data_IF_809643738889
#
_entry.id   IF_809643738889
#
_cell.length_a   1.000
_cell.length_b   1.000
_cell.length_c   1.000
_cell.angle_alpha   90.00
_cell.angle_beta   90.00
_cell.angle_gamma   90.00
#
_symmetry.space_group_name_H-M   'P 1'
#
loop_
_entity.id
_entity.type
_entity.pdbx_description
1 polymer ?
#
# COMPACT_ATOMS: atom_id res chain seq x y z
N UNK A 1 1.86 8.08 -10.96
CA UNK A 1 2.56 7.90 -9.36
C UNK A 1 1.38 8.93 -8.63
N UNK A 2 1.60 10.57 -8.54
CA UNK A 2 0.74 11.56 -8.30
C UNK A 2 -0.81 11.11 -7.42
N UNK A 3 -1.81 10.39 -8.88
CA UNK A 3 -2.87 10.13 -8.46
C UNK A 3 -2.73 9.09 -7.57
N UNK A 4 -2.00 8.41 -7.64
CA UNK A 4 -2.06 7.45 -6.68
C UNK A 4 -1.88 7.48 -4.88
N UNK A 5 -0.72 8.38 -5.18
CA UNK A 5 -0.82 8.73 -3.75
C UNK A 5 -1.68 9.59 -2.55
N UNK A 6 -2.37 10.31 -4.22
CA UNK A 6 -3.76 10.55 -3.75
C UNK A 6 -4.54 10.09 -2.91
N UNK A 7 -5.05 8.87 -3.60
CA UNK A 7 -5.50 8.15 -3.60
C UNK A 7 -5.68 7.34 -2.39
N UNK A 8 -4.58 7.17 -1.94
CA UNK A 8 -3.56 6.23 -1.03
C UNK A 8 -4.30 7.18 0.63
N UNK A 9 -3.56 8.57 0.25
CA UNK A 9 -3.66 9.66 1.17
C UNK A 9 -6.05 9.70 1.10
N UNK A 10 -6.24 10.03 0.79
CA UNK A 10 -7.83 10.03 0.68
C UNK A 10 -8.26 8.65 1.60
N UNK A 11 -8.50 7.81 1.37
CA UNK A 11 -8.48 6.08 2.08
C UNK A 11 -7.94 6.20 3.26
N UNK A 12 -7.04 6.98 3.80
CA UNK A 12 -6.32 6.88 5.27
C UNK A 12 -6.85 7.96 5.71
N UNK A 13 -7.78 8.88 5.12
CA UNK A 13 -8.17 10.01 5.68
C UNK A 13 -9.86 9.14 6.17
N UNK A 14 -10.16 8.58 4.95
CA UNK A 14 -11.44 7.99 5.11
C UNK A 14 -11.61 6.90 6.17
N UNK A 15 -10.36 5.77 6.47
CA UNK A 15 -10.26 4.72 7.63
C UNK A 15 -10.03 5.62 8.89
N UNK A 16 -9.32 6.76 9.46
CA UNK A 16 -9.11 7.43 10.02
C UNK A 16 -10.57 8.20 10.72
N UNK A 17 -11.03 9.13 9.24
CA UNK A 17 -12.88 9.08 10.12
C UNK A 17 -13.82 8.51 10.52
N UNK A 18 -13.32 6.83 9.70
CA UNK A 18 -14.52 6.17 10.46
C UNK A 18 -14.01 4.89 11.58
N UNK A 19 -13.02 5.70 12.05
CA UNK A 19 -12.08 4.82 13.50
C UNK A 19 -11.75 3.80 13.15
N UNK A 20 -11.62 3.13 12.03
CA UNK A 20 -10.76 1.82 11.32
C UNK A 20 -9.23 2.16 11.04
N UNK A 21 -9.08 3.34 10.70
CA UNK A 21 -7.74 3.36 10.59
C UNK A 21 -7.36 4.14 11.86
N UNK A 22 -5.92 4.21 11.86
CA UNK A 22 -4.71 4.75 12.84
C UNK A 22 -3.72 5.69 11.86
N UNK A 23 -3.18 6.86 12.71
CA UNK A 23 -2.27 7.51 11.88
C UNK A 23 -1.39 6.29 11.34
N UNK A 24 -0.62 5.47 11.82
CA UNK A 24 0.33 4.11 11.37
C UNK A 24 -0.30 4.37 9.94
N UNK A 25 -1.47 4.40 9.24
CA UNK A 25 -1.75 3.82 7.93
C UNK A 25 -1.67 4.57 7.16
N UNK A 26 -0.82 5.98 7.32
CA UNK A 26 -0.49 7.15 6.45
C UNK A 26 0.51 7.06 6.04
N UNK A 27 1.63 6.30 6.82
CA UNK A 27 2.99 5.85 5.99
C UNK A 27 3.09 4.58 5.00
N UNK A 28 2.36 3.46 5.57
CA UNK A 28 2.23 2.57 4.65
C UNK A 28 1.85 2.76 3.47
N UNK A 29 0.48 3.11 3.47
CA UNK A 29 0.01 3.49 2.51
C UNK A 29 0.55 4.54 1.56
N UNK A 30 1.35 5.35 1.50
CA UNK A 30 1.43 6.42 0.76
C UNK A 30 3.05 5.79 0.06
N UNK A 31 3.96 5.72 1.40
CA UNK A 31 5.27 4.43 0.74
C UNK A 31 5.05 3.65 -0.46
N UNK A 32 4.09 2.55 0.16
CA UNK A 32 3.28 1.50 -0.91
C UNK A 32 3.35 2.31 -2.09
N UNK A 33 2.02 2.86 -2.53
CA UNK A 33 1.74 4.11 -3.22
C UNK A 33 2.96 4.40 -4.56
N UNK A 34 3.58 4.57 -3.36
CA UNK A 34 4.85 5.27 -4.37
C UNK A 34 5.94 4.27 -4.93
N UNK A 35 6.06 3.10 -4.36
CA UNK A 35 6.65 2.17 -4.71
C UNK A 35 5.93 1.38 -5.91
N UNK A 36 4.74 1.02 -5.74
CA UNK A 36 4.28 0.65 -6.52
C UNK A 36 4.41 1.15 -7.70
N UNK A 37 3.58 2.46 -8.18
CA UNK A 37 3.53 3.63 -8.98
C UNK A 37 4.93 3.55 -9.50
N UNK A 38 5.96 3.71 -9.20
CA UNK A 38 8.13 3.40 -9.67
C UNK A 38 7.95 2.17 -10.43
N UNK A 39 7.31 1.56 -9.92
CA UNK A 39 7.92 -0.11 -10.57
C UNK A 39 6.83 -0.61 -11.61
N UNK A 40 5.73 0.17 -11.68
CA UNK A 40 4.74 -0.13 -12.97
C UNK A 40 5.64 1.18 -14.10
N UNK A 41 5.32 2.29 -13.36
CA UNK A 41 6.03 3.10 -14.24
C UNK A 41 7.55 2.34 -15.14
N UNK A 42 8.43 1.63 -14.54
CA UNK A 42 9.82 1.24 -14.75
C UNK A 42 9.27 -0.30 -15.76
N UNK A 43 8.39 -1.27 -15.43
CA UNK A 43 8.37 -2.36 -16.03
C UNK A 43 6.95 -2.62 -16.97
N UNK A 44 6.19 -1.28 -16.52
CA UNK A 44 4.64 -1.71 -17.49
C UNK A 44 3.91 -2.97 -16.93
N UNK A 45 4.29 -3.75 -16.25
CA UNK A 45 3.69 -5.28 -15.39
C UNK A 45 2.90 -4.92 -14.36
N UNK A 46 2.19 -5.93 -14.36
CA UNK A 46 1.16 -5.70 -13.11
C UNK A 46 1.72 -6.78 -11.99
N UNK A 47 2.51 -7.27 -11.88
CA UNK A 47 3.03 -8.24 -11.56
C UNK A 47 4.52 -7.87 -10.49
N UNK A 48 4.97 -6.61 -11.11
CA UNK A 48 6.06 -5.76 -10.70
C UNK A 48 5.25 -4.83 -9.59
N UNK A 49 3.93 -4.13 -9.92
CA UNK A 49 3.71 -3.16 -9.24
C UNK A 49 2.89 -3.79 -7.90
N UNK A 50 2.59 -4.92 -8.17
CA UNK A 50 2.07 -5.72 -7.29
C UNK A 50 3.14 -5.51 -5.70
N UNK A 51 4.63 -6.26 -6.39
CA UNK A 51 5.35 -6.61 -5.71
C UNK A 51 6.05 -5.04 -5.20
N UNK A 52 6.11 -4.42 -6.03
CA UNK A 52 6.45 -2.56 -5.35
C UNK A 52 5.53 -2.11 -4.14
N UNK A 53 4.51 -2.89 -3.86
CA UNK A 53 3.29 -2.45 -3.10
C UNK A 53 3.76 -3.25 -1.68
N UNK A 54 3.80 -4.48 -1.75
CA UNK A 54 4.51 -5.58 -1.01
C UNK A 54 5.42 -4.89 -0.29
N UNK A 55 6.69 -4.60 -1.01
CA UNK A 55 7.94 -4.35 -0.38
C UNK A 55 7.76 -2.66 0.04
N UNK A 56 6.66 -1.90 -0.17
CA UNK A 56 6.83 -0.15 0.05
C UNK A 56 6.05 -0.62 1.12
N UNK A 57 4.34 -1.15 1.46
CA UNK A 57 3.45 -0.90 2.33
C UNK A 57 4.25 -2.24 3.27
N UNK A 58 4.52 -3.43 3.16
CA UNK A 58 4.77 -4.74 4.14
C UNK A 58 6.77 -4.07 4.78
N UNK A 59 7.28 -3.75 4.15
CA UNK A 59 8.58 -3.39 4.89
C UNK A 59 9.12 -2.13 5.16
N UNK A 60 9.06 -0.98 4.06
CA UNK A 60 9.39 0.35 4.20
C UNK A 60 8.27 1.33 4.96
N UNK A 61 6.70 0.74 4.77
CA UNK A 61 5.50 1.10 5.51
C UNK A 61 5.83 0.86 6.91
N UNK A 62 5.91 -0.23 7.45
CA UNK A 62 6.02 -1.50 8.58
C UNK A 62 7.54 -0.03 9.56
N UNK A 63 8.25 0.26 8.62
CA UNK A 63 9.46 1.16 9.33
C UNK A 63 9.30 2.37 9.72
N UNK A 64 8.62 2.45 8.74
CA UNK A 64 8.30 4.32 9.19
C UNK A 64 7.41 4.54 10.04
N UNK A 65 6.22 3.10 9.81
CA UNK A 65 5.13 3.34 10.87
C UNK A 65 5.62 2.77 12.57
N UNK A 66 6.66 2.47 12.49
CA UNK A 66 7.63 1.45 13.97
C UNK A 66 8.38 2.98 13.99
N UNK A 67 8.73 3.92 13.13
CA UNK A 67 9.91 5.14 13.42
C UNK A 67 8.27 6.21 14.63
N UNK A 68 7.63 6.23 13.80
CA UNK A 68 5.95 6.55 14.11
C UNK A 68 6.26 6.23 15.51
N UNK A 69 5.84 4.91 15.69
CA UNK A 69 5.17 4.54 16.90
C UNK A 69 6.38 4.56 18.46
N UNK A 70 7.28 4.34 17.88
CA UNK A 70 8.97 4.92 18.54
C UNK A 70 8.86 6.32 19.10
N UNK A 71 8.39 7.36 18.57
CA UNK A 71 8.75 8.60 18.79
C UNK A 71 7.69 9.05 19.30
N UNK A 72 6.26 8.94 18.96
CA UNK A 72 5.04 9.01 19.70
C UNK A 72 4.51 8.75 20.71
N UNK A 73 4.71 7.08 20.89
CA UNK A 73 4.11 6.23 21.88
C UNK A 73 5.10 5.27 22.73
N UNK A 74 6.18 5.87 22.47
CA UNK A 74 7.49 5.33 23.28
C UNK A 74 7.69 3.59 23.31
N UNK A 75 7.26 2.73 22.43
CA UNK A 75 6.81 1.35 22.22
C UNK A 75 8.42 1.09 21.35
N UNK A 76 9.37 0.71 22.52
CA UNK A 76 10.66 -0.23 22.09
C UNK A 76 10.36 -1.40 21.00
N UNK A 77 9.44 -2.09 21.41
CA UNK A 77 8.93 -3.70 20.50
C UNK A 77 8.40 -2.92 19.82
N UNK A 78 8.25 -1.74 18.77
CA UNK A 78 6.94 -1.77 17.72
C UNK A 78 6.96 -2.52 16.69
N UNK A 79 8.52 -2.24 16.09
CA UNK A 79 9.09 -3.15 15.00
C UNK A 79 8.54 -4.52 14.75
N UNK A 80 8.76 -4.86 16.09
CA UNK A 80 8.07 -6.81 15.91
C UNK A 80 6.62 -7.46 15.80
N UNK A 81 6.06 -6.46 16.55
CA UNK A 81 3.94 -6.03 15.77
C UNK A 81 3.55 -5.56 14.47
N UNK A 82 4.74 -4.36 14.03
CA UNK A 82 4.00 -3.80 12.77
C UNK A 82 4.84 -4.57 11.61
N UNK A 83 5.72 -5.34 11.42
CA UNK A 83 6.66 -5.52 9.98
C UNK A 83 5.70 -7.28 10.14
N UNK A 84 5.45 -8.23 10.53
CA UNK A 84 4.72 -9.37 10.09
C UNK A 84 3.44 -8.71 10.08
N UNK A 85 2.69 -8.26 10.50
CA UNK A 85 1.43 -7.57 10.78
C UNK A 85 0.91 -6.68 9.58
N UNK A 86 2.43 -5.83 8.99
CA UNK A 86 2.28 -4.58 7.56
C UNK A 86 2.30 -6.32 6.41
N UNK A 87 3.46 -7.13 6.38
CA UNK A 87 3.93 -7.46 5.33
C UNK A 87 2.23 -9.19 5.36
N UNK A 88 2.04 -9.47 6.14
CA UNK A 88 0.75 -10.37 6.16
C UNK A 88 -0.05 -9.65 5.26
N UNK A 89 -1.01 -8.68 5.83
CA UNK A 89 -1.74 -8.00 5.25
C UNK A 89 -1.26 -7.33 4.15
N UNK A 90 -0.42 -6.54 4.10
CA UNK A 90 -0.09 -6.17 2.24
C UNK A 90 -0.19 -7.75 1.13
N UNK A 91 0.32 -8.80 1.85
CA UNK A 91 0.43 -9.93 1.01
C UNK A 91 -0.88 -10.53 0.24
N UNK A 92 -1.74 -10.21 1.13
CA UNK A 92 -3.43 -10.38 0.81
C UNK A 92 -4.17 -9.63 0.24
N UNK A 93 -3.57 -7.91 0.34
CA UNK A 93 -4.27 -7.46 -0.51
C UNK A 93 -3.56 -6.77 -1.28
N UNK A 94 -2.48 -6.80 -1.61
CA UNK A 94 -1.44 -7.04 -3.30
C UNK A 94 -2.24 -8.35 -3.92
N UNK A 95 -1.84 -9.65 -3.26
CA UNK A 95 -2.97 -10.41 -4.08
C UNK A 95 -3.94 -10.45 -4.56
N UNK A 96 -5.03 -9.81 -3.83
CA UNK A 96 -6.41 -9.50 -4.29
C UNK A 96 -6.56 -8.77 -5.11
N UNK A 97 -5.61 -7.84 -5.17
CA UNK A 97 -5.70 -6.41 -5.72
C UNK A 97 -5.15 -6.94 -7.24
N UNK A 98 -4.05 -7.92 -7.59
CA UNK A 98 -3.69 -8.64 -8.62
C UNK A 98 -4.74 -8.96 -9.31
N UNK A 99 -5.81 -9.99 -8.21
CA UNK A 99 -6.36 -11.01 -9.12
C UNK A 99 -7.65 -10.04 -9.61
N UNK A 100 -7.98 -9.16 -9.15
CA UNK A 100 -9.01 -8.46 -9.00
C UNK A 100 -8.86 -7.87 -10.77
N UNK A 101 -7.74 -7.34 -10.87
CA UNK A 101 -6.69 -6.68 -12.08
C UNK A 101 -7.22 -7.81 -13.39
N UNK A 102 -6.49 -8.97 -13.18
CA UNK A 102 -7.04 -9.54 -13.55
C UNK A 102 -8.15 -10.31 -14.21
N UNK A 103 -8.79 -10.61 -13.24
CA UNK A 103 -10.42 -10.77 -13.53
C UNK A 103 -11.67 -9.40 -14.73
N UNK A 104 -10.57 -8.46 -14.20
CA UNK A 104 -11.10 -6.94 -15.23
C UNK A 104 -10.47 -6.86 -16.43
N UNK A 105 -9.39 -7.06 -16.67
CA UNK A 105 -9.15 -7.49 -18.22
C UNK A 105 -9.44 -8.46 -19.12
N UNK A 106 -9.74 -9.57 -18.54
CA UNK A 106 -10.42 -10.33 -19.38
C UNK A 106 -12.23 -9.99 -19.96
N UNK A 107 -12.32 -8.94 -19.25
CA UNK A 107 -13.77 -8.36 -19.50
C UNK A 107 -13.57 -6.96 -20.14
N UNK A 108 -12.48 -6.69 -20.64
CA UNK A 108 -12.57 -5.66 -21.59
C UNK A 108 -12.85 -3.87 -20.65
N UNK A 109 -13.15 -4.08 -19.86
CA UNK A 109 -13.58 -2.57 -19.32
C UNK A 109 -12.09 -1.90 -18.73
N UNK A 110 -11.12 -1.97 -19.18
CA UNK A 110 -9.49 -1.35 -18.91
C UNK A 110 -9.83 -1.21 -19.82
N UNK A 111 -9.67 -1.06 -21.39
CA UNK A 111 -9.93 -0.19 -23.09
C UNK A 111 -10.42 0.91 -22.68
N UNK A 112 -11.58 0.96 -22.06
CA UNK A 112 -11.96 2.17 -21.93
C UNK A 112 -11.61 3.65 -21.67
N UNK A 113 -10.01 3.41 -21.39
CA UNK A 113 -9.43 4.81 -20.74
C UNK A 113 -7.47 4.58 -20.97
N UNK A 114 -7.24 3.70 -22.46
CA UNK A 114 -6.34 3.90 -23.23
C UNK A 114 -6.16 4.76 -24.02
N UNK A 115 -7.15 5.93 -24.29
CA UNK A 115 -7.28 6.66 -25.63
C UNK A 115 -7.20 7.83 -25.55
#
# INVERSE_FOLDING_TARGET
PGYAVLQAFGVSVLRNLLGTGTVFAFPGSMIGAICAGLFYARTQKLGYAALGEWIGTGILGSLASTLLAQFFMGMEAALMLFLPSFAISSAIGAGMAYFIILEMGKRSVLDRNRT
#
